data_IF_736669694937
#
_entry.id   IF_736669694937
#
_cell.length_a   1.000
_cell.length_b   1.000
_cell.length_c   1.000
_cell.angle_alpha   90.00
_cell.angle_beta   90.00
_cell.angle_gamma   90.00
#
_symmetry.space_group_name_H-M   'P 1'
#
loop_
_entity.id
_entity.type
_entity.pdbx_description
1 polymer ?
#
# COMPACT_ATOMS: atom_id res chain seq x y z
N UNK A 1 15.42 -15.39 -5.55
CA UNK A 1 14.61 -15.01 -4.35
C UNK A 1 14.53 -15.63 -2.87
N UNK A 2 14.81 -17.07 -3.05
CA UNK A 2 15.35 -17.17 -1.43
C UNK A 2 16.85 -16.62 -1.07
N UNK A 3 17.78 -15.93 -2.03
CA UNK A 3 18.92 -15.04 -1.67
C UNK A 3 18.20 -13.76 -0.92
N UNK A 4 17.54 -13.17 -1.39
CA UNK A 4 16.95 -12.00 -1.59
C UNK A 4 16.09 -12.01 0.60
N UNK A 5 15.84 -12.81 0.55
CA UNK A 5 15.26 -12.95 2.10
C UNK A 5 16.33 -13.44 3.07
N UNK A 6 17.44 -13.48 2.75
CA UNK A 6 18.74 -13.85 3.23
C UNK A 6 19.60 -12.28 3.90
N UNK A 7 19.43 -12.05 2.81
CA UNK A 7 20.32 -10.30 2.62
C UNK A 7 19.39 -9.35 3.89
N UNK A 8 20.65 -8.54 4.27
CA UNK A 8 20.21 -7.53 5.45
C UNK A 8 18.83 -6.31 4.85
N UNK A 9 17.88 -6.42 5.00
CA UNK A 9 17.51 -5.40 3.75
C UNK A 9 17.93 -3.58 4.51
N UNK A 10 18.02 -2.90 3.63
CA UNK A 10 18.01 -1.30 4.33
C UNK A 10 16.52 -0.97 4.70
N UNK A 11 17.00 0.51 5.45
CA UNK A 11 15.88 0.98 5.91
C UNK A 11 15.38 1.71 5.16
N UNK A 12 14.07 1.89 4.37
CA UNK A 12 13.87 2.84 3.57
C UNK A 12 13.27 4.25 4.76
N UNK A 13 12.78 5.36 4.08
CA UNK A 13 12.31 6.13 5.15
C UNK A 13 11.57 7.56 3.81
N UNK A 14 10.32 8.15 4.23
CA UNK A 14 10.68 8.99 3.65
C UNK A 14 10.39 10.75 4.56
N UNK A 15 10.85 11.68 3.77
CA UNK A 15 10.20 12.99 4.38
C UNK A 15 9.11 13.24 4.75
N UNK A 16 8.81 13.83 5.64
CA UNK A 16 7.55 14.05 6.14
C UNK A 16 6.95 15.89 5.55
N UNK A 17 6.99 15.93 4.37
CA UNK A 17 6.94 17.20 3.62
C UNK A 17 5.13 18.12 4.26
N UNK A 18 4.69 17.87 4.96
CA UNK A 18 3.66 18.19 5.87
C UNK A 18 4.10 19.12 7.34
N UNK A 19 4.89 18.77 7.44
CA UNK A 19 6.13 19.55 9.26
C UNK A 19 7.20 20.14 8.47
N UNK A 20 7.50 20.03 7.42
CA UNK A 20 9.01 20.64 7.09
C UNK A 20 8.96 20.31 5.83
N UNK A 21 10.32 20.87 4.93
CA UNK A 21 10.43 21.26 3.73
C UNK A 21 11.41 20.03 3.43
N UNK A 22 11.82 19.29 2.30
CA UNK A 22 12.42 17.98 2.36
C UNK A 22 14.06 18.57 2.56
N UNK A 23 14.50 19.34 1.44
CA UNK A 23 15.72 19.71 0.90
C UNK A 23 16.60 20.14 2.83
N UNK A 24 15.60 20.70 3.11
CA UNK A 24 15.80 21.06 4.78
C UNK A 24 16.48 20.23 5.19
N UNK A 25 15.38 18.99 5.35
CA UNK A 25 15.10 17.77 6.13
C UNK A 25 16.69 17.15 5.68
N UNK A 26 16.82 16.79 4.55
CA UNK A 26 17.60 15.77 4.20
C UNK A 26 18.85 16.78 4.22
N UNK A 27 19.52 17.79 4.05
CA UNK A 27 20.18 18.29 4.69
C UNK A 27 20.55 18.42 5.93
N UNK A 28 19.84 18.18 6.86
CA UNK A 28 20.05 18.23 8.25
C UNK A 28 20.24 16.99 8.35
N UNK A 29 20.09 15.85 7.61
CA UNK A 29 20.30 14.36 8.13
C UNK A 29 21.96 13.97 7.73
N UNK A 30 21.65 14.61 6.56
CA UNK A 30 23.34 14.70 6.22
C UNK A 30 24.61 15.48 6.64
N UNK A 31 24.06 16.67 8.24
CA UNK A 31 24.96 17.49 8.70
C UNK A 31 25.14 16.38 10.05
N UNK A 32 24.53 15.47 10.22
CA UNK A 32 24.25 14.66 11.32
C UNK A 32 25.00 12.83 11.22
N UNK A 33 25.65 13.14 9.78
CA UNK A 33 26.25 12.30 9.01
C UNK A 33 25.48 10.94 9.38
N UNK A 34 24.04 11.24 8.94
CA UNK A 34 23.20 9.83 8.26
C UNK A 34 23.80 9.38 6.90
N UNK A 35 23.95 8.12 6.29
CA UNK A 35 24.69 7.72 5.32
C UNK A 35 23.20 7.38 4.66
N UNK A 36 22.79 8.53 3.94
CA UNK A 36 21.32 8.45 3.14
C UNK A 36 21.80 8.21 1.51
N UNK A 37 20.34 7.58 0.88
CA UNK A 37 20.62 7.31 -0.51
C UNK A 37 19.13 7.78 -1.33
N UNK A 38 18.95 8.62 -2.16
CA UNK A 38 17.72 8.69 -2.97
C UNK A 38 17.50 7.15 -3.59
N UNK A 39 16.00 7.31 -3.43
CA UNK A 39 15.48 5.80 -3.79
C UNK A 39 14.48 6.17 -5.38
N UNK A 40 15.71 6.07 -6.27
CA UNK A 40 15.51 6.81 -7.62
C UNK A 40 14.07 5.93 -8.47
N UNK A 41 13.29 6.77 -8.68
CA UNK A 41 12.14 7.32 -9.30
C UNK A 41 10.74 6.75 -7.89
N UNK A 42 11.02 7.39 -6.90
CA UNK A 42 10.18 7.66 -5.79
C UNK A 42 10.71 9.16 -4.99
N UNK A 43 10.35 10.09 -5.23
CA UNK A 43 9.96 11.42 -4.95
C UNK A 43 9.73 11.30 -3.30
N UNK A 44 10.91 11.54 -2.88
CA UNK A 44 10.56 12.06 -1.02
C UNK A 44 11.42 10.60 -0.59
N UNK A 45 11.46 9.81 -1.41
CA UNK A 45 11.77 8.39 -0.92
C UNK A 45 13.31 8.28 -0.37
N UNK A 46 13.81 7.74 0.85
CA UNK A 46 15.26 8.00 0.69
C UNK A 46 15.19 6.36 1.82
N UNK A 47 17.00 5.85 1.09
CA UNK A 47 17.19 4.75 2.23
C UNK A 47 18.52 5.13 2.75
N UNK A 48 18.56 4.04 4.27
CA UNK A 48 20.04 3.88 4.62
C UNK A 48 20.41 2.36 4.32
N UNK A 49 21.78 2.19 4.59
CA UNK A 49 21.99 0.74 5.07
C UNK A 49 22.04 0.55 5.89
N UNK A 50 21.91 -0.95 5.87
CA UNK A 50 21.78 -1.95 7.69
C UNK A 50 22.22 -0.97 9.02
N UNK A 51 23.54 -0.79 9.11
CA UNK A 51 24.21 -0.37 9.86
C UNK A 51 23.91 1.51 10.21
N UNK A 52 23.68 1.86 9.30
CA UNK A 52 23.14 3.45 9.16
C UNK A 52 21.61 3.28 9.61
N UNK A 53 20.84 2.55 9.91
CA UNK A 53 19.48 2.55 10.58
C UNK A 53 19.91 3.43 11.86
N UNK A 54 20.68 3.00 12.71
CA UNK A 54 21.20 3.44 14.05
C UNK A 54 20.93 4.98 14.15
N UNK A 55 21.93 5.89 13.27
CA UNK A 55 22.07 6.90 12.64
C UNK A 55 20.93 7.47 12.66
N UNK A 56 20.26 7.01 11.93
CA UNK A 56 18.99 7.69 11.43
C UNK A 56 17.96 7.78 12.68
N UNK A 57 17.48 7.02 13.37
CA UNK A 57 16.91 6.45 14.40
C UNK A 57 17.14 7.68 15.62
N UNK A 58 18.61 7.84 15.53
CA UNK A 58 18.73 9.04 16.79
C UNK A 58 18.75 10.71 16.33
N UNK A 59 19.05 10.52 14.41
CA UNK A 59 18.94 12.11 14.25
C UNK A 59 17.73 13.10 14.91
N UNK A 60 17.87 14.49 14.81
CA UNK A 60 17.27 15.40 14.81
C UNK A 60 15.69 15.16 14.76
N UNK A 61 15.97 15.26 13.15
CA UNK A 61 14.65 14.75 12.17
C UNK A 61 13.55 14.42 12.10
N UNK A 62 14.69 12.55 12.27
CA UNK A 62 13.61 11.61 13.34
C UNK A 62 12.96 11.84 14.46
N UNK A 63 13.30 12.32 15.39
CA UNK A 63 13.08 12.44 16.75
C UNK A 63 11.95 13.77 16.39
N UNK A 64 11.81 14.61 15.51
CA UNK A 64 10.91 15.73 14.92
C UNK A 64 9.80 14.98 14.52
N UNK A 65 9.85 14.34 13.99
CA UNK A 65 8.86 13.87 12.92
C UNK A 65 9.14 14.39 11.84
N UNK A 66 10.27 14.91 11.19
CA UNK A 66 10.82 15.49 9.69
C UNK A 66 10.49 14.26 8.68
N UNK A 67 10.57 12.81 9.15
CA UNK A 67 11.04 11.93 8.37
C UNK A 67 10.01 10.76 9.08
N UNK A 68 9.84 9.68 8.13
CA UNK A 68 9.12 8.51 8.52
C UNK A 68 9.64 7.54 8.47
N UNK A 69 10.03 6.49 8.94
CA UNK A 69 10.71 5.21 8.42
C UNK A 69 9.35 4.21 8.30
N UNK A 70 9.57 3.88 6.51
CA UNK A 70 8.70 2.84 5.72
C UNK A 70 9.31 2.33 4.87
N UNK A 71 8.87 0.78 4.90
CA UNK A 71 9.37 -0.15 3.84
C UNK A 71 9.12 0.92 2.37
N UNK A 72 10.31 1.05 1.82
CA UNK A 72 10.21 1.35 0.06
C UNK A 72 9.05 0.82 -0.70
N UNK A 73 9.15 -0.78 -0.37
CA UNK A 73 7.96 -1.10 -1.53
C UNK A 73 6.66 -1.03 -0.90
N UNK A 74 6.56 -0.29 0.21
CA UNK A 74 4.83 0.15 1.17
C UNK A 74 5.14 1.45 0.64
N UNK A 75 5.65 2.47 0.04
CA UNK A 75 5.49 3.65 -0.48
C UNK A 75 5.18 3.54 -1.64
N UNK A 76 5.10 2.30 -2.12
CA UNK A 76 5.08 2.27 -3.80
C UNK A 76 3.17 2.35 -3.89
N UNK A 77 2.34 1.74 -3.08
CA UNK A 77 1.08 1.37 -3.30
C UNK A 77 0.64 2.96 -3.27
N UNK A 78 0.57 4.14 -2.34
CA UNK A 78 0.41 5.66 -2.57
C UNK A 78 0.74 6.00 -3.57
N UNK A 79 1.77 5.70 -4.32
CA UNK A 79 1.85 6.40 -5.39
C UNK A 79 1.50 6.08 -6.50
N UNK A 80 1.45 4.94 -6.26
CA UNK A 80 0.53 3.68 -7.73
C UNK A 80 -0.91 4.87 -7.67
N UNK A 81 -1.07 4.97 -6.69
CA UNK A 81 -2.49 5.46 -6.46
C UNK A 81 -3.30 6.89 -7.42
N UNK A 82 -1.75 7.34 -7.23
CA UNK A 82 -1.45 9.14 -7.94
C UNK A 82 -2.65 9.68 -7.36
N UNK A 83 -3.00 10.02 -6.20
CA UNK A 83 -4.08 11.10 -5.67
C UNK A 83 -3.39 12.30 -6.23
N UNK A 84 -4.78 13.64 -6.88
CA UNK A 84 -4.08 14.71 -7.18
C UNK A 84 -4.47 15.60 -5.67
N UNK A 85 -4.01 16.97 -5.35
CA UNK A 85 -4.41 18.28 -4.33
C UNK A 85 -5.88 17.72 -4.32
N UNK A 86 -6.31 17.91 -3.01
CA UNK A 86 -8.23 18.00 -2.65
C UNK A 86 -8.74 17.20 -3.08
N UNK A 87 -8.05 16.10 -3.15
CA UNK A 87 -9.00 14.58 -4.03
C UNK A 87 -9.82 13.98 -2.25
N UNK A 88 -10.69 13.43 -2.31
CA UNK A 88 -11.22 12.71 -1.22
C UNK A 88 -10.96 11.32 -1.87
N UNK A 89 -9.51 10.56 -0.50
CA UNK A 89 -9.32 9.34 -0.42
C UNK A 89 -9.86 8.57 0.53
N UNK A 90 -9.93 7.22 -0.01
CA UNK A 90 -10.23 6.25 1.44
C UNK A 90 -9.23 5.32 1.81
N UNK A 91 -8.40 4.90 2.80
CA UNK A 91 -8.03 3.73 3.16
C UNK A 91 -8.61 3.08 3.70
N UNK A 92 -9.06 1.67 3.54
CA UNK A 92 -9.41 0.88 3.72
C UNK A 92 -8.74 -0.19 5.05
N UNK A 93 -8.16 -0.20 5.12
CA UNK A 93 -6.65 -1.30 6.14
C UNK A 93 -5.73 -0.33 6.49
N UNK A 94 -6.04 0.87 7.18
CA UNK A 94 -5.05 2.46 7.48
C UNK A 94 -3.75 2.05 8.55
N UNK A 95 -4.16 1.21 9.57
CA UNK A 95 -3.27 1.03 10.50
C UNK A 95 -2.16 0.10 10.13
N UNK A 96 -0.77 0.67 10.22
CA UNK A 96 -0.64 1.32 11.60
C UNK A 96 -0.63 2.92 10.76
N UNK A 97 -1.03 3.43 9.81
CA UNK A 97 -0.95 4.87 9.18
C UNK A 97 0.24 5.28 8.32
N UNK A 98 1.62 5.01 8.53
CA UNK A 98 2.25 4.94 7.21
C UNK A 98 1.97 5.36 6.29
N UNK A 99 0.76 4.49 4.92
CA UNK A 99 0.21 4.65 4.13
C UNK A 99 -0.72 6.21 4.28
N UNK A 100 -1.79 5.80 4.85
CA UNK A 100 -2.67 6.65 5.41
C UNK A 100 -1.96 8.68 5.52
N UNK A 101 -0.52 8.24 6.28
CA UNK A 101 0.03 9.56 6.64
C UNK A 101 0.66 9.90 5.24
N UNK A 102 1.21 9.25 3.99
CA UNK A 102 2.06 9.63 3.00
C UNK A 102 0.89 9.81 1.71
N UNK A 103 -0.36 9.56 1.75
CA UNK A 103 -1.94 9.98 1.00
C UNK A 103 -1.91 11.36 1.59
N UNK A 104 -2.17 11.32 2.83
CA UNK A 104 -2.07 12.99 3.33
C UNK A 104 -1.29 14.15 2.97
N UNK A 105 0.05 13.61 2.66
CA UNK A 105 0.73 14.76 1.96
C UNK A 105 0.42 14.68 1.04
N UNK A 106 0.30 13.72 -0.07
CA UNK A 106 -0.05 13.78 -1.41
C UNK A 106 -1.11 14.63 -1.68
N UNK A 107 -2.09 14.25 -1.24
CA UNK A 107 -3.87 15.29 -1.44
C UNK A 107 -3.35 16.25 -0.59
N UNK A 108 -2.55 17.01 0.11
CA UNK A 108 -2.28 18.22 0.60
C UNK A 108 -3.64 18.87 1.58
N UNK A 109 -3.71 19.63 2.18
CA UNK A 109 -4.38 20.23 3.07
C UNK A 109 -6.26 20.62 2.78
N UNK A 110 -6.38 20.48 1.38
CA UNK A 110 -7.54 20.68 0.53
C UNK A 110 -7.90 19.12 0.43
N UNK A 111 -7.50 18.61 0.65
CA UNK A 111 -7.92 17.38 0.37
C UNK A 111 -8.12 16.53 1.91
N UNK A 112 -8.59 15.22 1.40
CA UNK A 112 -9.16 14.24 2.53
C UNK A 112 -8.72 12.74 2.54
N UNK A 113 -8.36 12.66 3.63
CA UNK A 113 -8.19 10.92 3.88
C UNK A 113 -9.14 10.33 5.14
N UNK A 114 -10.12 9.95 4.63
CA UNK A 114 -10.69 8.78 5.21
C UNK A 114 -10.12 7.41 5.64
N UNK A 115 -9.47 6.96 7.07
CA UNK A 115 -8.31 5.91 7.30
C UNK A 115 -9.59 5.12 8.21
N UNK A 116 -9.83 3.89 7.72
CA UNK A 116 -10.76 2.70 8.39
C UNK A 116 -9.65 1.71 9.08
N UNK A 117 -9.67 1.40 10.22
CA UNK A 117 -9.39 0.06 10.70
C UNK A 117 -10.23 -0.64 12.45
N UNK A 118 -10.20 -1.91 12.09
CA UNK A 118 -11.23 -2.55 12.70
C UNK A 118 -10.58 -3.20 13.64
N UNK A 119 -9.51 -2.98 13.83
CA UNK A 119 -8.88 -3.52 15.15
C UNK A 119 -8.68 -3.01 16.42
N UNK A 120 -9.46 -2.38 17.43
CA UNK A 120 -9.17 -1.37 18.45
C UNK A 120 -7.73 -0.78 19.02
N UNK A 121 -6.86 -2.07 19.00
CA UNK A 121 -5.60 -1.60 19.36
C UNK A 121 -4.59 -0.71 18.16
N UNK A 122 -4.93 -1.55 17.17
CA UNK A 122 -4.20 -0.77 15.79
C UNK A 122 -4.98 0.62 15.33
N UNK A 123 -5.87 0.70 15.49
CA UNK A 123 -7.02 2.11 15.47
C UNK A 123 -6.59 3.41 16.57
N UNK A 124 -5.95 2.84 17.42
CA UNK A 124 -5.52 4.37 18.44
C UNK A 124 -4.09 4.22 18.25
N UNK A 125 -3.14 3.29 17.96
CA UNK A 125 -2.11 3.51 16.62
C UNK A 125 -2.00 4.17 15.69
N UNK A 126 -3.24 3.86 14.73
CA UNK A 126 -3.04 4.41 13.49
C UNK A 126 -3.57 6.37 13.80
N UNK A 127 -4.45 6.56 15.13
CA UNK A 127 -4.15 7.97 15.00
C UNK A 127 -3.21 8.16 15.98
N UNK A 128 -2.52 7.80 16.69
CA UNK A 128 -1.27 8.10 17.09
C UNK A 128 0.04 8.62 16.04
N UNK A 129 -0.32 7.87 15.57
CA UNK A 129 1.03 7.91 13.75
C UNK A 129 0.52 8.78 13.46
N UNK A 130 -0.50 9.07 12.61
CA UNK A 130 -0.87 10.09 11.69
C UNK A 130 -1.19 11.34 12.44
N UNK A 131 -1.24 11.79 14.01
CA UNK A 131 -1.38 13.00 14.34
C UNK A 131 0.48 13.11 15.06
N UNK A 132 1.11 12.13 14.90
CA UNK A 132 2.53 12.41 15.14
C UNK A 132 3.25 12.62 13.76
N UNK A 133 2.13 12.76 12.65
CA UNK A 133 3.00 13.06 11.01
C UNK A 133 2.37 14.27 11.08
N UNK A 134 1.31 15.14 11.60
CA UNK A 134 1.04 16.10 11.75
C UNK A 134 -0.21 16.07 10.64
N UNK A 135 -1.21 15.03 10.14
CA UNK A 135 -2.00 14.72 9.41
C UNK A 135 -3.00 15.02 9.53
N UNK A 136 -3.32 16.11 10.04
CA UNK A 136 -4.67 17.28 10.28
C UNK A 136 -5.80 16.64 9.03
N UNK A 137 -5.93 16.25 8.14
CA UNK A 137 -6.80 16.03 6.76
C UNK A 137 -7.05 14.64 7.05
N UNK A 138 -6.54 13.33 7.97
CA UNK A 138 -6.74 12.28 7.91
C UNK A 138 -8.43 12.60 8.79
N UNK A 139 -9.28 11.44 8.66
CA UNK A 139 -10.36 10.90 9.78
C UNK A 139 -10.38 9.77 9.90
N UNK A 140 -9.81 8.86 11.30
CA UNK A 140 -9.88 7.94 11.82
C UNK A 140 -11.28 7.32 11.85
N UNK A 141 -11.63 6.14 11.05
CA UNK A 141 -12.76 5.65 11.47
C UNK A 141 -12.67 4.17 11.83
N UNK A 142 -13.19 3.70 13.37
CA UNK A 142 -12.95 2.31 13.98
C UNK A 142 -14.23 1.69 13.22
N UNK A 143 -14.03 0.37 12.39
CA UNK A 143 -15.22 -0.08 11.87
C UNK A 143 -14.33 -0.84 11.03
N UNK A 144 -15.57 -1.73 10.09
CA UNK A 144 -14.97 -3.19 9.05
C UNK A 144 -14.84 -2.26 7.72
N UNK A 145 -13.91 -2.28 7.09
CA UNK A 145 -13.56 -1.56 5.77
C UNK A 145 -14.39 -2.52 4.96
N UNK A 146 -14.71 -3.48 5.00
CA UNK A 146 -15.41 -4.19 4.11
C UNK A 146 -16.93 -4.15 4.01
N UNK A 147 -17.44 -3.11 5.13
CA UNK A 147 -18.84 -2.80 5.29
C UNK A 147 -18.68 -1.19 4.98
N UNK A 148 -18.04 -0.66 4.56
CA UNK A 148 -17.91 1.13 4.92
C UNK A 148 -18.63 1.85 3.85
N UNK A 149 -18.48 0.94 2.82
CA UNK A 149 -19.46 1.60 1.04
C UNK A 149 -20.91 1.87 1.59
N UNK A 150 -21.32 0.90 2.81
CA UNK A 150 -22.52 1.20 3.13
C UNK A 150 -22.78 2.90 3.44
N UNK A 151 -21.86 3.24 3.93
CA UNK A 151 -21.56 4.09 4.56
C UNK A 151 -22.00 5.52 3.45
N UNK A 152 -20.54 5.65 2.35
CA UNK A 152 -20.43 6.50 1.56
C UNK A 152 -19.89 5.61 0.34
N UNK A 153 -21.36 5.09 -0.47
CA UNK A 153 -21.50 4.51 -1.66
C UNK A 153 -20.60 5.93 -2.83
N UNK A 154 -20.02 5.54 -3.86
CA UNK A 154 -19.39 6.29 -4.82
C UNK A 154 -19.01 7.61 -4.58
N UNK A 155 -18.11 7.93 -3.32
CA UNK A 155 -18.01 8.92 -2.60
C UNK A 155 -16.44 9.85 -2.69
N UNK A 156 -15.92 8.40 -2.91
CA UNK A 156 -14.35 8.84 -3.23
C UNK A 156 -13.41 8.86 -4.33
N UNK A 157 -12.48 9.82 -4.57
CA UNK A 157 -11.95 10.07 -6.00
C UNK A 157 -11.18 8.75 -6.09
N UNK A 158 -10.46 8.28 -5.01
CA UNK A 158 -9.17 7.27 -5.00
C UNK A 158 -9.63 6.35 -3.71
N UNK A 159 -9.42 4.91 -3.80
CA UNK A 159 -9.28 4.39 -2.81
C UNK A 159 -8.03 3.36 -2.73
N UNK A 160 -7.78 3.34 -1.28
CA UNK A 160 -6.45 2.15 -1.55
C UNK A 160 -7.37 1.51 -0.67
N UNK A 161 -6.53 -0.08 -0.66
CA UNK A 161 -6.83 -1.35 -0.39
C UNK A 161 -5.48 -2.08 0.22
N UNK A 162 -4.76 -1.28 1.06
CA UNK A 162 -3.86 -2.21 1.45
C UNK A 162 -4.19 -3.54 2.01
N UNK A 163 -4.19 -4.82 1.59
CA UNK A 163 -5.33 -5.14 2.40
C UNK A 163 -4.68 -6.23 3.14
N UNK A 164 -4.68 -6.58 4.20
CA UNK A 164 -4.34 -8.02 5.23
C UNK A 164 -4.07 -9.15 4.29
N UNK A 165 -2.71 -9.85 4.76
CA UNK A 165 -2.76 -11.22 3.74
C UNK A 165 -1.49 -11.85 4.38
N UNK A 166 -0.98 -12.93 3.82
CA UNK A 166 0.01 -14.37 4.56
C UNK A 166 1.32 -13.56 4.63
N UNK A 167 1.89 -12.09 4.27
CA UNK A 167 3.06 -11.44 4.54
C UNK A 167 4.07 -12.52 3.93
N UNK A 168 4.05 -13.22 3.11
CA UNK A 168 5.39 -13.85 2.20
C UNK A 168 6.66 -13.09 1.57
N UNK A 169 6.20 -11.71 1.12
CA UNK A 169 7.22 -11.11 0.67
C UNK A 169 7.95 -10.61 1.95
N UNK A 170 7.74 -10.36 3.45
CA UNK A 170 8.23 -10.32 4.72
C UNK A 170 9.01 -11.21 5.29
N UNK A 171 9.00 -12.67 4.97
CA UNK A 171 10.21 -13.87 5.13
C UNK A 171 11.56 -13.39 5.35
N UNK A 172 11.75 -13.89 6.47
CA UNK A 172 13.61 -13.70 6.74
C UNK A 172 13.92 -15.09 6.90
N UNK A 173 14.70 -15.57 6.71
CA UNK A 173 15.33 -16.77 6.96
C UNK A 173 15.74 -16.79 7.98
N UNK A 174 16.88 -15.57 8.49
CA UNK A 174 17.31 -15.57 9.94
C UNK A 174 16.05 -15.51 10.95
N UNK A 175 14.71 -15.40 10.87
CA UNK A 175 13.73 -14.68 11.83
C UNK A 175 12.75 -15.50 11.51
N UNK A 176 12.46 -17.12 12.01
CA UNK A 176 11.58 -17.51 12.05
C UNK A 176 10.40 -17.52 12.37
N UNK A 177 10.46 -16.47 13.22
CA UNK A 177 8.94 -15.75 13.45
C UNK A 177 8.21 -15.16 12.48
N UNK A 178 8.65 -14.37 11.33
CA UNK A 178 8.07 -14.22 10.23
C UNK A 178 7.50 -15.12 9.30
N UNK A 179 7.80 -16.90 9.38
CA UNK A 179 6.95 -17.64 8.88
C UNK A 179 6.16 -18.70 9.59
N UNK A 180 6.07 -18.16 11.10
CA UNK A 180 5.49 -18.72 12.27
C UNK A 180 3.76 -18.87 12.07
N UNK A 181 3.13 -17.94 11.35
CA UNK A 181 2.00 -17.64 11.11
C UNK A 181 1.49 -18.60 10.00
N UNK A 182 2.59 -18.67 8.85
CA UNK A 182 2.08 -19.46 7.78
C UNK A 182 1.01 -20.11 7.53
N UNK A 183 0.56 -20.35 6.44
CA UNK A 183 0.22 -21.79 6.39
C UNK A 183 -1.04 -21.84 5.03
N UNK A 184 -1.41 -22.49 4.31
CA UNK A 184 -2.37 -22.46 3.32
C UNK A 184 -3.80 -22.22 3.56
N UNK A 185 -4.26 -22.83 5.24
CA UNK A 185 -5.45 -22.23 5.62
C UNK A 185 -5.39 -20.55 5.76
N UNK A 186 -4.22 -19.87 6.30
CA UNK A 186 -4.39 -18.56 6.44
C UNK A 186 -4.22 -18.39 4.92
N UNK A 187 -3.66 -18.25 3.95
CA UNK A 187 -4.02 -17.71 2.69
C UNK A 187 -5.50 -17.88 2.11
N UNK A 188 -5.96 -18.84 2.04
CA UNK A 188 -7.79 -18.99 1.81
C UNK A 188 -8.30 -18.30 2.91
N UNK A 189 -7.80 -17.99 4.16
CA UNK A 189 -8.44 -17.08 4.90
C UNK A 189 -8.11 -15.59 4.34
N UNK A 190 -7.30 -14.90 4.37
CA UNK A 190 -6.94 -14.02 3.55
C UNK A 190 -7.53 -13.32 2.81
N UNK A 191 -7.74 -14.42 1.50
CA UNK A 191 -8.28 -14.36 0.16
C UNK A 191 -9.64 -13.93 0.39
N UNK A 192 -10.28 -14.72 1.30
CA UNK A 192 -11.69 -14.62 1.92
C UNK A 192 -12.39 -13.10 2.09
N UNK A 193 -11.42 -12.02 3.38
CA UNK A 193 -11.06 -11.20 3.66
C UNK A 193 -10.95 -10.03 2.17
N UNK A 194 -10.16 -10.15 1.57
CA UNK A 194 -9.32 -9.55 0.46
C UNK A 194 -10.75 -9.04 -0.29
N UNK A 195 -11.59 -10.39 -1.11
CA UNK A 195 -12.58 -10.35 -2.24
C UNK A 195 -13.40 -9.15 -1.49
N UNK A 196 -13.95 -9.44 -0.28
CA UNK A 196 -14.84 -8.39 0.23
C UNK A 196 -14.63 -6.73 0.86
N UNK A 197 -13.11 -6.90 1.05
CA UNK A 197 -12.04 -5.00 0.86
C UNK A 197 -12.35 -4.92 -0.96
N UNK A 198 -11.90 -5.47 -1.63
CA UNK A 198 -12.04 -5.32 -2.85
C UNK A 198 -13.39 -4.65 -3.53
N UNK A 199 -14.21 -5.80 -2.77
CA UNK A 199 -15.45 -5.28 -3.75
C UNK A 199 -16.08 -3.75 -2.68
N UNK A 200 -15.78 -3.73 -1.72
CA UNK A 200 -15.93 -2.67 -0.68
C UNK A 200 -15.53 -1.53 -1.17
N UNK A 201 -13.85 -1.56 -1.76
CA UNK A 201 -13.34 -0.37 -2.34
C UNK A 201 -13.66 -0.15 -3.28
N UNK A 202 -14.28 -0.79 -4.56
CA UNK A 202 -14.83 -0.16 -5.91
C UNK A 202 -16.15 0.01 -5.59
N UNK A 203 -17.01 0.04 -4.32
CA UNK A 203 -18.33 0.36 -3.96
C UNK A 203 -18.73 1.63 -3.46
N UNK A 204 -17.13 2.19 -3.04
CA UNK A 204 -16.98 3.95 -2.34
C UNK A 204 -16.27 4.00 -3.61
N UNK A 205 -15.49 3.88 -4.86
CA UNK A 205 -14.99 4.60 -5.51
C UNK A 205 -16.20 5.27 -6.71
N UNK A 206 -15.81 6.72 -6.92
CA UNK A 206 -16.64 7.44 -7.97
C UNK A 206 -16.47 6.84 -9.18
N UNK A 207 -17.41 6.72 -10.63
CA UNK A 207 -17.37 6.48 -11.87
C UNK A 207 -16.16 7.79 -12.13
N UNK A 208 -15.08 7.17 -13.11
CA UNK A 208 -13.62 7.85 -12.83
C UNK A 208 -12.52 7.89 -12.27
N UNK A 209 -12.85 7.45 -10.99
CA UNK A 209 -11.62 7.16 -9.64
C UNK A 209 -11.09 6.38 -10.08
N UNK A 210 -9.93 6.19 -9.00
CA UNK A 210 -8.78 5.05 -9.09
C UNK A 210 -8.87 4.37 -7.80
N UNK A 211 -8.79 2.94 -8.11
CA UNK A 211 -8.28 1.95 -6.52
C UNK A 211 -7.05 1.45 -7.00
N UNK A 212 -6.18 1.41 -6.16
CA UNK A 212 -5.15 0.12 -5.88
C UNK A 212 -5.50 -0.61 -4.79
N UNK A 213 -5.12 -2.00 -5.42
CA UNK A 213 -5.25 -2.76 -3.99
C UNK A 213 -3.56 -3.40 -4.42
N UNK A 214 -3.04 -4.16 -3.08
CA UNK A 214 -2.00 -3.53 -2.73
C UNK A 214 -1.81 -5.02 -1.39
N UNK A 215 -0.79 -5.71 -1.75
CA UNK A 215 -0.67 -7.10 -0.49
C UNK A 215 0.98 -7.51 -0.54
N UNK A 216 1.53 -8.04 0.60
CA UNK A 216 3.17 -7.79 0.47
C UNK A 216 2.74 -9.43 0.77
N UNK A 217 2.43 -10.16 0.03
CA UNK A 217 2.23 -11.45 0.36
C UNK A 217 2.92 -11.89 -1.43
N UNK A 218 3.45 -13.27 -1.98
CA UNK A 218 3.39 -13.88 -3.23
C UNK A 218 2.23 -14.68 -3.50
N UNK A 219 1.42 -14.95 -2.91
CA UNK A 219 0.38 -16.25 -3.31
C UNK A 219 -0.52 -15.56 -4.33
N UNK A 220 -0.97 -16.06 -5.22
CA UNK A 220 -1.64 -15.86 -6.57
C UNK A 220 -3.50 -15.97 -6.26
N UNK A 221 -3.19 -16.85 -5.09
CA UNK A 221 -5.23 -16.56 -5.03
C UNK A 221 -5.12 -15.28 -3.73
N UNK A 222 -4.78 -14.86 -2.87
CA UNK A 222 -4.03 -13.70 -2.44
C UNK A 222 -4.38 -12.21 -3.30
N UNK A 223 -3.48 -12.49 -4.49
CA UNK A 223 -3.38 -11.55 -5.67
C UNK A 223 -4.17 -11.62 -6.92
N UNK A 224 -3.76 -11.85 -7.99
CA UNK A 224 -4.48 -11.74 -9.14
C UNK A 224 -6.13 -12.70 -9.33
N UNK A 225 -5.70 -13.71 -7.86
CA UNK A 225 -7.17 -14.32 -8.13
C UNK A 225 -8.26 -13.32 -7.49
N UNK A 226 -7.74 -12.43 -6.46
CA UNK A 226 -8.70 -11.68 -6.01
C UNK A 226 -9.13 -10.82 -7.31
N UNK A 227 -8.60 -9.92 -7.56
CA UNK A 227 -8.87 -8.96 -9.00
C UNK A 227 -9.63 -9.60 -9.94
N UNK A 228 -9.24 -11.60 -10.23
CA UNK A 228 -9.86 -11.51 -11.47
C UNK A 228 -11.39 -12.06 -11.00
N UNK A 229 -11.88 -12.21 -10.17
CA UNK A 229 -12.79 -12.48 -9.04
C UNK A 229 -13.66 -11.06 -9.09
N UNK A 230 -13.01 -9.57 -8.74
CA UNK A 230 -13.72 -8.37 -9.06
C UNK A 230 -14.32 -8.30 -10.60
N UNK A 231 -12.84 -8.41 -11.10
CA UNK A 231 -13.36 -7.98 -12.62
C UNK A 231 -14.28 -9.06 -13.37
N UNK A 232 -14.80 -10.21 -13.02
CA UNK A 232 -15.82 -11.06 -13.42
C UNK A 232 -17.23 -10.49 -12.94
N UNK A 233 -17.15 -10.36 -12.10
CA UNK A 233 -18.20 -9.18 -10.82
C UNK A 233 -18.78 -8.24 -11.38
N UNK A 234 -17.88 -7.52 -11.47
CA UNK A 234 -18.07 -5.73 -12.02
C UNK A 234 -18.08 -5.75 -13.55
N UNK A 235 -17.64 -6.61 -14.39
CA UNK A 235 -17.34 -6.88 -15.95
C UNK A 235 -16.81 -4.97 -16.24
N UNK A 236 -17.41 -4.82 -17.31
CA UNK A 236 -16.70 -3.48 -17.85
C UNK A 236 -16.96 -2.04 -16.86
N UNK A 237 -17.66 -2.22 -15.71
CA UNK A 237 -17.89 -1.48 -14.89
C UNK A 237 -15.88 -0.83 -14.31
N UNK A 238 -15.44 -1.59 -14.41
CA UNK A 238 -13.94 -1.88 -13.99
C UNK A 238 -12.86 -2.16 -14.78
N UNK A 239 -11.93 -1.40 -15.48
CA UNK A 239 -10.98 -2.15 -15.92
C UNK A 239 -9.18 -2.33 -15.12
N UNK A 240 -8.23 -3.47 -15.02
CA UNK A 240 -7.34 -2.78 -14.67
C UNK A 240 -6.06 -2.20 -15.38
N UNK A 241 -5.62 -0.87 -14.98
CA UNK A 241 -4.51 -0.25 -16.00
C UNK A 241 -3.54 -0.29 -15.29
N UNK A 242 -2.34 0.11 -15.66
CA UNK A 242 -0.66 0.41 -15.57
C UNK A 242 -1.02 0.14 -14.10
N UNK A 243 -0.10 -0.04 -13.35
CA UNK A 243 0.50 -0.05 -11.90
C UNK A 243 0.95 1.21 -11.79
N UNK A 244 1.26 1.72 -12.54
CA UNK A 244 1.93 3.18 -12.20
C UNK A 244 3.26 3.62 -11.16
N UNK A 245 3.99 2.72 -11.70
CA UNK A 245 5.17 1.99 -11.03
C UNK A 245 6.01 3.24 -11.44
N UNK A 246 7.30 3.36 -11.09
CA UNK A 246 8.64 3.69 -12.05
C UNK A 246 9.01 2.61 -13.34
N UNK A 247 9.78 3.16 -14.47
CA UNK A 247 9.63 2.80 -15.86
C UNK A 247 11.55 2.06 -15.63
N UNK A 248 12.00 3.40 -14.85
CA UNK A 248 13.50 3.18 -14.45
C UNK A 248 13.88 2.48 -13.22
N UNK A 249 15.17 2.52 -13.01
CA UNK A 249 15.87 2.19 -11.78
C UNK A 249 15.43 0.41 -11.17
N UNK A 250 15.87 0.83 -9.47
CA UNK A 250 15.94 -0.40 -9.05
C UNK A 250 14.83 -0.92 -8.91
N UNK A 251 13.55 -0.02 -8.46
CA UNK A 251 12.19 -0.51 -8.83
C UNK A 251 11.50 -1.79 -10.10
N UNK A 252 12.15 -0.97 -10.92
CA UNK A 252 11.50 -1.18 -12.54
C UNK A 252 12.02 -2.59 -12.84
N UNK A 253 13.56 -2.66 -12.31
CA UNK A 253 14.40 -3.70 -12.53
C UNK A 253 13.94 -5.15 -11.55
N UNK A 254 12.46 -4.62 -10.97
CA UNK A 254 12.28 -5.85 -9.51
C UNK A 254 10.78 -6.36 -9.99
N UNK A 255 10.02 -5.19 -10.46
CA UNK A 255 8.97 -5.68 -11.12
C UNK A 255 8.04 -6.19 -12.34
N UNK A 256 7.66 -7.21 -11.82
CA UNK A 256 7.29 -8.33 -12.87
C UNK A 256 5.96 -8.21 -12.88
N UNK A 257 5.14 -8.04 -14.48
CA UNK A 257 3.96 -8.75 -15.12
C UNK A 257 3.37 -9.46 -13.67
N UNK A 258 2.20 -9.49 -13.87
CA UNK A 258 1.05 -10.19 -12.85
C UNK A 258 1.05 -11.47 -13.71
N UNK A 259 0.36 -12.93 -12.98
CA UNK A 259 0.08 -13.96 -13.58
C UNK A 259 -1.12 -14.03 -14.45
N UNK A 260 -0.81 -14.57 -15.64
CA UNK A 260 -2.07 -14.92 -16.29
C UNK A 260 -2.69 -15.96 -16.73
N UNK A 261 -2.04 -17.10 -15.80
CA UNK A 261 -2.43 -18.57 -15.46
C UNK A 261 -2.20 -19.18 -14.16
N UNK A 262 -2.73 -19.35 -13.19
CA UNK A 262 -2.33 -20.06 -12.29
C UNK A 262 -3.11 -21.30 -12.00
N UNK A 263 -2.11 -22.74 -11.96
CA UNK A 263 -2.51 -24.08 -11.36
C UNK A 263 -3.15 -24.54 -12.74
N UNK A 264 -2.51 -24.31 -13.81
CA UNK A 264 -3.34 -24.53 -15.13
C UNK A 264 -4.92 -23.98 -15.42
N UNK A 265 -5.14 -23.04 -14.74
CA UNK A 265 -6.24 -22.10 -15.67
C UNK A 265 -5.75 -21.15 -15.55
N UNK A 266 -6.25 -20.53 -16.98
CA UNK A 266 -6.12 -19.35 -17.20
C UNK A 266 -6.80 -18.27 -16.70
N UNK A 267 -6.22 -17.09 -16.53
CA UNK A 267 -7.08 -16.06 -15.42
C UNK A 267 -7.40 -14.87 -16.41
N UNK A 268 -7.59 -14.06 -16.09
CA UNK A 268 -8.41 -12.23 -17.03
C UNK A 268 -6.93 -11.87 -18.01
N UNK A 269 -6.47 -11.44 -18.93
CA UNK A 269 -5.26 -11.64 -19.86
C UNK A 269 -4.76 -9.77 -19.00
N UNK A 270 -6.21 -9.41 -18.61
CA UNK A 270 -5.72 -8.13 -18.36
C UNK A 270 -4.86 -7.54 -16.74
N UNK A 271 -4.59 -8.86 -15.99
CA UNK A 271 -3.83 -8.72 -15.27
C UNK A 271 -2.61 -8.86 -15.79
N UNK A 272 -2.13 -9.18 -16.67
CA UNK A 272 -0.56 -8.71 -16.83
C UNK A 272 0.08 -6.91 -16.82
N UNK A 273 -0.79 -6.19 -16.67
CA UNK A 273 -0.59 -4.70 -16.44
C UNK A 273 -0.59 -4.71 -14.37
N UNK A 274 -0.72 -5.79 -13.88
CA UNK A 274 -0.86 -5.62 -12.21
C UNK A 274 0.81 -5.85 -12.22
N UNK A 275 1.63 -5.68 -10.97
CA UNK A 275 2.77 -5.50 -10.75
C UNK A 275 3.19 -6.78 -9.49
N UNK A 276 4.32 -7.15 -9.20
CA UNK A 276 4.92 -8.14 -8.58
C UNK A 276 6.41 -7.66 -8.43
N UNK A 277 6.32 -6.71 -6.73
CA UNK A 277 7.88 -6.45 -7.15
C UNK A 277 8.42 -7.18 -6.48
N UNK A 278 9.43 -8.49 -6.95
CA UNK A 278 10.44 -8.92 -5.84
C UNK A 278 11.82 -8.70 -4.77
N UNK A 279 11.75 -8.98 -4.01
CA UNK A 279 12.67 -8.77 -3.09
C UNK A 279 13.92 -8.72 -3.31
N UNK A 280 14.69 -7.59 -2.68
CA UNK A 280 16.19 -7.96 -2.62
C UNK A 280 16.90 -6.70 -1.29
N UNK A 281 18.11 -6.03 -1.37
CA UNK A 281 18.28 -5.64 -0.28
C UNK A 281 17.60 -4.38 0.10
N UNK A 282 16.90 -3.75 -0.99
CA UNK A 282 16.29 -2.71 -0.56
C UNK A 282 14.56 -2.64 -0.43
N UNK A 283 14.18 -3.84 -1.11
CA UNK A 283 12.97 -3.58 -1.35
C UNK A 283 12.41 -5.27 -0.57
N UNK A 284 10.97 -5.24 0.02
CA UNK A 284 9.75 -6.47 0.16
C UNK A 284 9.29 -6.64 -1.15
N UNK A 285 9.02 -7.77 -1.21
CA UNK A 285 8.48 -8.67 -2.07
C UNK A 285 6.80 -7.68 -0.90
N UNK A 286 6.44 -7.57 -2.78
CA UNK A 286 5.05 -6.80 -2.89
C UNK A 286 3.84 -6.85 -4.20
N UNK A 287 2.80 -6.86 -4.14
CA UNK A 287 1.72 -6.95 -5.00
C UNK A 287 0.82 -5.42 -5.48
N UNK A 288 0.99 -4.83 -6.76
CA UNK A 288 -0.29 -4.04 -6.76
C UNK A 288 -0.99 -4.21 -8.40
N UNK A 289 -2.16 -4.03 -7.60
CA UNK A 289 -3.14 -3.73 -9.14
C UNK A 289 -3.80 -2.36 -9.01
N UNK A 290 -3.98 -1.89 -9.97
CA UNK A 290 -4.60 -0.30 -9.90
C UNK A 290 -6.10 -0.77 -11.08
N UNK A 291 -7.00 0.11 -10.64
CA UNK A 291 -8.34 -0.39 -11.36
C UNK A 291 -8.34 1.39 -11.31
N UNK A 292 -9.25 1.61 -12.75
CA UNK A 292 -10.14 2.38 -13.15
C UNK A 292 -11.76 1.84 -13.22
N UNK A 293 -12.36 2.63 -12.46
CA UNK A 293 -13.54 2.41 -12.26
C UNK A 293 -14.74 3.48 -13.29
N UNK A 294 -15.53 2.50 -14.64
CA UNK A 294 -15.48 3.08 -15.53
C UNK A 294 -16.79 3.77 -15.63
N UNK A 295 -18.09 3.09 -14.61
CA UNK A 295 -19.41 3.40 -14.34
C UNK A 295 -19.87 3.20 -13.14
N UNK A 296 -20.82 3.75 -12.77
CA UNK A 296 -21.44 3.03 -11.59
C UNK A 296 -21.63 1.65 -11.26
N UNK A 297 -21.31 1.45 -10.21
CA UNK A 297 -21.50 -0.29 -9.33
C UNK A 297 -22.41 -0.61 -8.77
N UNK A 298 -23.06 1.00 -8.53
CA UNK A 298 -24.50 0.87 -6.91
C UNK A 298 -25.62 -0.45 -7.63
N UNK A 299 -25.52 -1.27 -7.26
CA UNK A 299 -26.87 -2.38 -6.97
C UNK A 299 -26.32 -3.23 -7.85
N UNK A 300 -25.19 -3.53 -7.93
CA UNK A 300 -23.85 -4.87 -8.38
C UNK A 300 -23.52 -5.19 -7.40
N UNK A 301 -24.64 -6.92 -7.43
CA UNK A 301 -23.33 -8.14 -6.70
C UNK A 301 -24.17 -7.85 -5.25
N UNK A 302 -25.09 -7.48 -4.72
CA UNK A 302 -24.89 -7.75 -3.37
C UNK A 302 -26.26 -9.12 -2.91
N UNK A 303 -26.15 -9.80 -3.98
CA UNK A 303 -26.72 -11.48 -3.54
C UNK A 303 -25.85 -12.32 -3.17
N UNK A 304 -24.58 -12.13 -2.88
CA UNK A 304 -23.94 -13.42 -2.49
C UNK A 304 -22.49 -13.29 -1.48
N UNK A 305 -22.89 -12.25 -0.78
CA UNK A 305 -21.38 -12.10 -0.07
C UNK A 305 -21.68 -11.32 1.64
N UNK A 306 -22.59 -12.00 2.08
CA UNK A 306 -23.19 -11.51 3.38
C UNK A 306 -22.48 -12.99 4.28
#
# INVERSE_FOLDING_TARGET
MIASFEAPLATGFRVNTMLRDEDETIADLRAEGVPLEPVEGLPGAYSVPPDGRAALLASRPYADGHVYVQNVSSQLAPIALAPRKGDRVLDLCAAPGSKTGQLSALVGPEGEVTAVEKVRPRFYKLKANVYAQGATNVLPWMGNGAAYWRREPEAFDRVLVDAPCSTEGRFRTHDPETTAYWSGRKIREMKSKQVKLLWAGIQSLKPGGTLVYSTCTFAPEENESVVAKALRTFGDAIEVIDAGLPTSGPIADRAMAGLTEWRDRPLDPALERTRRVLPDELLEGFFIARLLKNSSTVGVGGGGMA
#
